data_IF_508180030033
#
_entry.id   IF_508180030033
#
_cell.length_a   1.000
_cell.length_b   1.000
_cell.length_c   1.000
_cell.angle_alpha   90.00
_cell.angle_beta   90.00
_cell.angle_gamma   90.00
#
_symmetry.space_group_name_H-M   'P 1'
#
loop_
_entity.id
_entity.type
_entity.pdbx_description
1 polymer ?
#
# COMPACT_ATOMS: atom_id res chain seq x y z
N UNK A 1 17.29 -13.49 11.39
CA UNK A 1 17.99 -12.87 12.09
C UNK A 1 19.54 -12.29 11.18
N UNK A 2 19.58 -10.88 11.57
CA UNK A 2 20.51 -10.10 11.16
C UNK A 2 21.16 -9.22 11.76
N UNK A 3 23.02 -9.57 11.37
CA UNK A 3 23.80 -8.65 12.80
C UNK A 3 24.48 -7.25 11.84
N UNK A 4 24.64 -6.26 12.23
CA UNK A 4 25.14 -4.95 11.67
C UNK A 4 26.64 -5.42 11.76
N UNK A 5 26.65 -5.42 10.56
CA UNK A 5 28.45 -5.22 10.07
C UNK A 5 29.22 -4.18 10.57
N UNK A 6 28.59 -2.87 9.47
CA UNK A 6 29.14 -1.99 9.54
C UNK A 6 28.25 -1.23 8.90
N UNK A 7 28.18 0.34 9.11
CA UNK A 7 27.02 1.48 8.34
C UNK A 7 26.11 0.95 8.33
N UNK A 8 25.41 0.70 6.89
CA UNK A 8 23.87 -0.05 6.94
C UNK A 8 24.30 -1.39 5.87
N UNK A 9 25.54 -2.26 6.20
CA UNK A 9 25.64 -4.07 5.95
C UNK A 9 25.50 -4.97 7.14
N UNK A 10 24.44 -5.65 6.54
CA UNK A 10 24.58 -6.60 7.81
C UNK A 10 24.21 -8.17 7.26
N UNK A 11 24.99 -8.81 8.16
CA UNK A 11 25.13 -10.15 7.64
C UNK A 11 24.06 -11.12 8.55
N UNK A 12 24.03 -12.25 7.77
CA UNK A 12 22.82 -13.14 8.29
C UNK A 12 23.56 -13.43 9.44
N UNK A 13 23.75 -13.57 10.72
CA UNK A 13 23.61 -14.64 11.80
C UNK A 13 23.00 -15.75 12.34
N UNK A 14 21.86 -15.90 12.09
CA UNK A 14 21.09 -17.07 12.01
C UNK A 14 19.69 -16.88 11.18
N UNK A 15 18.89 -18.27 10.80
CA UNK A 15 17.24 -17.97 10.63
C UNK A 15 16.87 -19.49 11.20
N UNK A 16 15.57 -19.03 11.19
CA UNK A 16 14.48 -20.76 11.80
C UNK A 16 13.66 -20.29 11.10
N UNK A 17 12.97 -21.40 10.10
CA UNK A 17 11.91 -21.95 9.76
C UNK A 17 10.64 -22.50 10.03
N UNK A 18 9.52 -22.02 10.09
CA UNK A 18 8.88 -22.69 10.57
C UNK A 18 7.24 -22.41 9.66
N UNK A 19 6.07 -23.78 9.73
CA UNK A 19 5.00 -23.64 9.34
C UNK A 19 4.26 -23.68 10.13
N UNK A 20 3.03 -22.09 9.43
CA UNK A 20 2.10 -21.98 10.19
C UNK A 20 0.63 -22.08 9.33
N UNK A 21 -0.19 -22.68 9.69
CA UNK A 21 -1.54 -23.16 9.43
C UNK A 21 -2.58 -21.28 9.88
N UNK A 22 -3.11 -20.94 9.06
CA UNK A 22 -3.34 -19.21 8.92
C UNK A 22 -5.30 -20.15 9.44
N UNK A 23 -5.79 -19.53 10.27
CA UNK A 23 -7.32 -19.72 10.25
C UNK A 23 -8.63 -18.80 9.01
N UNK A 24 -7.29 -17.59 8.89
CA UNK A 24 -8.47 -16.78 7.71
C UNK A 24 -6.82 -16.11 6.94
N UNK A 25 -6.63 -16.64 5.69
CA UNK A 25 -5.46 -16.59 4.95
C UNK A 25 -5.46 -15.20 4.67
N UNK A 26 -6.48 -14.15 4.68
CA UNK A 26 -6.76 -12.72 4.64
C UNK A 26 -5.79 -12.17 5.82
N UNK A 27 -6.15 -12.44 7.06
CA UNK A 27 -5.63 -11.68 8.27
C UNK A 27 -4.78 -11.16 8.37
N UNK A 28 -3.42 -11.33 7.35
CA UNK A 28 -2.19 -10.50 7.22
C UNK A 28 -2.64 -9.17 6.22
N UNK A 29 -3.54 -9.35 5.63
CA UNK A 29 -3.63 -8.26 4.51
C UNK A 29 -4.34 -7.60 5.46
N UNK A 30 -4.86 -7.53 6.80
CA UNK A 30 -5.65 -6.50 7.69
C UNK A 30 -4.82 -5.49 8.69
N UNK A 31 -3.52 -6.53 8.84
CA UNK A 31 -2.54 -5.74 9.93
C UNK A 31 -1.88 -4.90 9.48
N UNK A 32 -1.16 -3.95 10.16
CA UNK A 32 -0.25 -2.39 9.49
C UNK A 32 1.31 -3.77 9.37
N UNK A 33 2.37 -2.93 8.14
CA UNK A 33 3.15 -3.98 8.45
C UNK A 33 4.59 -2.73 8.18
N UNK A 34 5.98 -2.66 7.78
CA UNK A 34 6.35 -1.88 7.44
C UNK A 34 6.35 -0.83 6.62
N UNK A 35 5.78 -1.71 5.18
CA UNK A 35 5.29 -0.45 4.20
C UNK A 35 4.05 0.07 4.36
N UNK A 36 2.71 -0.73 4.91
CA UNK A 36 1.89 -0.10 4.96
C UNK A 36 1.35 0.02 6.57
N UNK A 37 2.46 1.10 6.91
CA UNK A 37 2.30 1.56 8.47
C UNK A 37 1.64 2.52 9.28
N UNK A 38 0.46 2.07 9.94
CA UNK A 38 -0.64 3.01 10.74
C UNK A 38 -0.88 2.47 12.03
N UNK A 39 -1.31 3.89 12.37
CA UNK A 39 -1.64 3.11 14.02
C UNK A 39 -3.48 3.24 14.36
N UNK A 40 -4.13 3.26 15.30
CA UNK A 40 -5.41 3.43 15.33
C UNK A 40 -5.57 4.81 15.29
N UNK A 41 -4.21 6.01 16.24
CA UNK A 41 -4.07 7.43 15.96
C UNK A 41 -3.86 8.19 14.96
N UNK A 42 -3.55 7.31 13.72
CA UNK A 42 -3.21 7.63 12.60
C UNK A 42 -4.04 8.57 12.02
N UNK A 43 -3.73 9.72 11.36
CA UNK A 43 -4.73 10.99 10.14
C UNK A 43 -5.25 9.32 9.35
N UNK A 44 -4.69 8.97 8.68
CA UNK A 44 -5.26 8.16 7.39
C UNK A 44 -6.20 7.38 7.79
N UNK A 45 -6.14 6.61 9.23
CA UNK A 45 -7.37 6.05 9.55
C UNK A 45 -8.57 7.21 10.10
N UNK A 46 -8.40 7.66 10.88
CA UNK A 46 -9.63 8.66 10.72
C UNK A 46 -10.49 9.33 9.99
N UNK A 47 -9.39 9.48 8.54
CA UNK A 47 -10.32 9.77 7.26
C UNK A 47 -10.31 8.68 6.69
N UNK A 48 -9.82 7.57 6.66
CA UNK A 48 -10.90 6.30 6.58
C UNK A 48 -12.42 5.89 6.82
N UNK A 49 -12.41 6.04 8.55
CA UNK A 49 -13.75 5.98 9.14
C UNK A 49 -14.68 6.82 8.91
N UNK A 50 -14.20 8.12 8.20
CA UNK A 50 -15.21 9.22 8.33
C UNK A 50 -15.47 8.58 6.49
N UNK A 51 -14.61 8.32 5.54
CA UNK A 51 -15.36 7.95 4.02
C UNK A 51 -16.35 6.47 4.34
N UNK A 52 -15.80 5.40 5.06
CA UNK A 52 -16.56 4.92 4.95
C UNK A 52 -17.28 4.59 6.11
N UNK A 53 -17.90 5.28 6.50
CA UNK A 53 -19.44 5.40 7.55
C UNK A 53 -20.68 5.11 6.93
N UNK A 54 -21.39 4.37 6.86
CA UNK A 54 -22.36 3.23 6.76
C UNK A 54 -22.03 2.68 5.38
N UNK A 55 -20.95 2.25 5.02
CA UNK A 55 -20.54 1.72 3.95
C UNK A 55 -20.65 0.18 4.23
N UNK A 56 -21.57 -1.03 4.16
CA UNK A 56 -21.36 -2.40 4.27
C UNK A 56 -20.05 -3.10 3.79
N UNK A 57 -19.91 -2.78 2.38
CA UNK A 57 -19.50 -3.75 1.45
C UNK A 57 -17.57 -3.41 1.24
N UNK A 58 -16.54 -4.23 1.06
CA UNK A 58 -15.71 -4.05 0.46
C UNK A 58 -15.47 -2.86 -0.61
N UNK A 59 -16.49 -3.56 -1.36
CA UNK A 59 -17.08 -2.63 -3.18
C UNK A 59 -16.89 -1.40 -2.73
N UNK A 60 -17.97 -0.87 -2.11
CA UNK A 60 -18.12 0.47 -1.72
C UNK A 60 -17.13 1.25 -1.09
N UNK A 61 -16.42 0.83 -0.12
CA UNK A 61 -15.27 0.91 0.93
C UNK A 61 -14.69 1.76 -0.18
N UNK A 62 -13.86 0.59 -0.98
CA UNK A 62 -12.75 0.90 -2.42
C UNK A 62 -13.16 2.07 -3.19
N UNK A 63 -14.27 1.99 -4.02
CA UNK A 63 -14.66 3.23 -4.12
C UNK A 63 -15.07 4.59 -3.24
N UNK A 64 -15.37 4.34 -2.42
CA UNK A 64 -14.92 6.00 -1.72
C UNK A 64 -13.82 6.43 -1.58
N UNK A 65 -12.89 5.46 -1.11
CA UNK A 65 -11.37 5.56 -0.98
C UNK A 65 -10.66 6.03 -2.25
N UNK A 66 -11.28 5.68 -3.34
CA UNK A 66 -10.61 6.03 -4.97
C UNK A 66 -10.89 6.87 -5.23
N UNK A 67 -12.49 7.64 -4.64
CA UNK A 67 -12.62 8.53 -5.27
C UNK A 67 -12.04 9.76 -4.55
N UNK A 68 -11.87 9.52 -3.24
CA UNK A 68 -11.21 11.08 -2.37
C UNK A 68 -9.62 11.12 -2.87
N UNK A 69 -8.61 9.47 -2.99
CA UNK A 69 -7.78 9.80 -3.67
C UNK A 69 -7.52 10.59 -4.43
N UNK A 70 -8.36 10.26 -5.76
CA UNK A 70 -8.38 11.09 -7.16
C UNK A 70 -8.65 12.35 -7.11
N UNK A 71 -9.49 12.84 -6.21
CA UNK A 71 -9.99 14.19 -6.19
C UNK A 71 -8.75 14.80 -5.41
N UNK A 72 -8.48 14.30 -4.27
CA UNK A 72 -7.83 14.66 -3.08
C UNK A 72 -5.47 15.09 -3.27
N UNK A 73 -5.23 14.35 -4.38
CA UNK A 73 -4.01 13.80 -4.24
C UNK A 73 -3.29 14.40 -5.43
N UNK A 74 -2.43 14.19 -5.71
CA UNK A 74 -1.05 14.80 -7.12
C UNK A 74 -0.12 13.90 -6.76
N UNK A 75 0.57 13.46 -7.96
CA UNK A 75 1.71 12.61 -8.04
C UNK A 75 2.84 13.61 -7.84
N UNK A 76 3.66 13.29 -6.97
CA UNK A 76 5.03 13.99 -6.84
C UNK A 76 6.21 13.66 -7.52
N UNK A 77 5.99 14.40 -8.69
CA UNK A 77 7.39 13.88 -9.65
C UNK A 77 8.48 14.39 -8.99
N UNK A 78 8.81 15.32 -8.50
CA UNK A 78 9.89 15.92 -7.79
C UNK A 78 10.57 14.45 -6.65
N UNK A 79 9.92 13.88 -6.05
CA UNK A 79 10.12 12.82 -5.10
C UNK A 79 10.22 11.36 -5.61
N UNK A 80 9.94 11.31 -7.00
CA UNK A 80 9.68 10.29 -7.74
C UNK A 80 11.16 10.03 -8.76
N UNK A 81 12.19 10.96 -8.86
CA UNK A 81 13.38 11.42 -9.34
C UNK A 81 14.38 11.45 -8.31
N UNK A 82 13.94 11.78 -7.45
CA UNK A 82 14.88 11.80 -5.88
C UNK A 82 15.26 10.80 -5.10
N UNK A 83 13.76 9.79 -4.86
CA UNK A 83 14.38 9.17 -4.10
C UNK A 83 14.95 7.81 -4.49
N UNK A 84 15.38 7.39 -3.39
CA UNK A 84 16.37 6.62 -3.41
C UNK A 84 16.18 5.05 -3.08
N UNK A 85 16.68 3.98 -3.48
CA UNK A 85 16.45 2.43 -3.53
C UNK A 85 16.57 2.13 -1.69
N UNK A 86 15.20 1.43 -1.50
CA UNK A 86 15.32 1.21 0.15
C UNK A 86 14.68 2.26 0.84
N UNK A 87 14.05 3.40 0.31
CA UNK A 87 13.02 4.11 1.31
C UNK A 87 11.68 3.68 0.76
N UNK A 88 11.23 3.59 2.34
CA UNK A 88 10.07 2.84 2.67
C UNK A 88 8.67 4.18 2.17
N UNK A 89 7.48 3.70 2.10
CA UNK A 89 6.73 4.50 2.12
C UNK A 89 6.65 5.58 2.86
N UNK A 90 5.69 6.76 2.85
CA UNK A 90 5.51 7.71 3.90
C UNK A 90 4.27 8.36 3.85
N UNK A 91 3.20 7.80 4.66
CA UNK A 91 1.83 8.26 4.36
C UNK A 91 1.37 9.34 5.02
N UNK A 92 2.18 9.55 6.15
CA UNK A 92 1.89 10.57 7.00
C UNK A 92 2.19 12.07 5.94
N UNK A 93 3.50 11.96 5.52
CA UNK A 93 3.73 13.02 4.55
C UNK A 93 2.85 13.20 3.09
N UNK A 94 2.61 12.07 2.81
CA UNK A 94 1.63 12.29 1.87
C UNK A 94 0.68 12.61 2.78
N UNK A 95 -0.17 12.37 3.23
CA UNK A 95 -1.27 12.61 3.88
C UNK A 95 -1.30 14.40 4.12
N UNK A 96 -0.04 14.88 4.89
CA UNK A 96 0.08 16.26 4.98
C UNK A 96 0.29 17.30 3.46
N UNK A 97 1.33 16.21 2.75
CA UNK A 97 1.27 17.37 1.50
C UNK A 97 0.43 17.64 0.61
N UNK A 98 -0.50 15.81 0.21
CA UNK A 98 -1.73 15.58 -0.74
C UNK A 98 -0.94 15.48 -1.95
N UNK A 99 0.43 15.24 -1.77
CA UNK A 99 1.78 14.63 -2.91
C UNK A 99 2.51 13.16 -2.71
N UNK A 100 1.72 12.51 -3.78
CA UNK A 100 3.58 11.25 -3.18
C UNK A 100 3.76 10.44 -4.38
N UNK A 101 4.46 9.55 -4.14
CA UNK A 101 4.62 8.28 -5.42
C UNK A 101 3.61 7.20 -5.36
N UNK A 102 4.11 6.54 -6.31
CA UNK A 102 3.10 5.01 -6.71
C UNK A 102 3.49 4.32 -5.24
N UNK A 103 4.16 4.30 -4.47
CA UNK A 103 4.75 3.63 -3.15
C UNK A 103 3.94 4.15 -2.19
N UNK A 104 3.44 5.62 -2.04
CA UNK A 104 3.14 6.12 -1.01
C UNK A 104 1.65 6.44 -0.89
N UNK A 105 1.50 6.58 -2.53
CA UNK A 105 -0.47 6.44 -2.53
C UNK A 105 -0.43 4.69 -2.46
N UNK A 106 -0.24 4.10 -2.93
CA UNK A 106 -0.68 2.49 -2.60
C UNK A 106 -0.43 1.78 -1.14
N UNK A 107 0.75 2.10 -0.61
CA UNK A 107 0.89 2.29 0.84
C UNK A 107 -0.57 3.39 1.64
N UNK A 108 -0.98 4.13 1.41
CA UNK A 108 -1.77 5.22 1.99
C UNK A 108 -3.16 4.55 1.88
N UNK A 109 -3.62 3.90 0.12
CA UNK A 109 -4.76 3.14 -0.19
C UNK A 109 -5.03 2.05 0.92
N UNK A 110 -4.19 0.86 1.17
CA UNK A 110 -3.85 -0.01 1.50
C UNK A 110 -4.01 0.69 3.04
N UNK A 111 -3.67 1.27 3.42
CA UNK A 111 -4.05 1.69 4.90
C UNK A 111 -5.19 1.90 5.49
N UNK A 112 -5.84 3.07 4.11
CA UNK A 112 -7.14 3.29 4.68
C UNK A 112 -8.16 1.95 4.22
N UNK A 113 -8.01 1.02 3.30
CA UNK A 113 -8.80 0.06 3.38
C UNK A 113 -8.40 -1.12 4.59
N UNK A 114 -7.26 -1.31 4.63
CA UNK A 114 -7.02 -2.20 5.87
C UNK A 114 -7.91 -2.11 7.54
N UNK A 115 -7.99 -0.99 7.71
CA UNK A 115 -8.63 0.15 8.70
C UNK A 115 -9.72 -0.39 8.76
N UNK A 116 -10.57 -0.32 7.70
CA UNK A 116 -11.84 -0.13 7.50
C UNK A 116 -12.59 -1.66 7.13
N UNK A 117 -11.40 -2.35 7.34
CA UNK A 117 -11.45 -4.37 7.96
C UNK A 117 -11.57 -4.92 5.92
N UNK A 118 -11.26 -3.80 5.31
CA UNK A 118 -11.26 -4.78 4.02
C UNK A 118 -9.82 -5.16 3.38
N UNK A 119 -9.54 -6.53 3.08
CA UNK A 119 -7.93 -6.84 3.14
C UNK A 119 -7.25 -6.22 1.85
N UNK A 120 -5.97 -5.96 2.05
CA UNK A 120 -5.34 -5.44 1.16
C UNK A 120 -3.86 -5.82 0.57
N UNK A 121 -3.06 -6.25 -0.30
CA UNK A 121 -1.52 -6.66 -0.88
C UNK A 121 -1.29 -5.45 -1.20
N UNK A 122 -0.32 -4.75 -0.19
CA UNK A 122 0.42 -4.12 -1.18
C UNK A 122 1.48 -4.65 -2.25
N UNK A 123 1.64 -4.95 -3.27
CA UNK A 123 1.98 -5.29 -4.17
C UNK A 123 3.63 -3.96 -5.28
N UNK A 124 4.58 -4.90 -4.62
CA UNK A 124 5.53 -4.53 -5.75
C UNK A 124 6.34 -5.10 -6.90
N UNK A 125 6.40 -4.51 -7.79
CA UNK A 125 6.44 -5.33 -9.53
C UNK A 125 6.97 -4.71 -10.21
N UNK A 126 6.61 -5.03 -11.65
CA UNK A 126 6.91 -4.01 -12.79
C UNK A 126 5.09 -3.58 -13.48
N UNK A 127 4.75 -2.15 -13.82
CA UNK A 127 3.67 -2.25 -14.50
C UNK A 127 4.51 -1.79 -16.14
N UNK A 128 4.20 -2.89 -16.96
CA UNK A 128 4.88 -2.52 -18.08
C UNK A 128 6.70 -2.86 -18.11
N UNK A 129 7.83 -1.71 -18.09
CA UNK A 129 8.62 -1.38 -17.78
C UNK A 129 9.25 -0.99 -16.66
N UNK A 130 8.32 -0.39 -16.09
CA UNK A 130 8.42 0.98 -15.01
C UNK A 130 8.75 -0.40 -13.60
N UNK A 131 9.58 -0.19 -12.43
CA UNK A 131 9.20 -0.72 -11.46
C UNK A 131 7.71 0.08 -10.44
N UNK A 132 7.20 -0.44 -10.06
CA UNK A 132 5.98 0.28 -9.65
C UNK A 132 5.17 -0.71 -8.27
N UNK A 133 4.74 0.15 -7.53
CA UNK A 133 4.09 -0.17 -6.46
C UNK A 133 2.37 -0.03 -6.56
N UNK A 134 1.31 -0.92 -6.21
CA UNK A 134 -0.08 -0.69 -6.33
C UNK A 134 -0.90 -1.76 -5.68
N UNK A 135 -1.95 -1.53 -5.73
CA UNK A 135 -2.98 -2.70 -4.11
C UNK A 135 -3.54 -3.64 -5.01
N UNK A 136 -3.92 -4.90 -4.38
CA UNK A 136 -4.49 -5.94 -4.59
C UNK A 136 -5.58 -5.89 -3.12
N UNK A 137 -6.60 -5.66 -3.87
CA UNK A 137 -7.96 -5.67 -2.78
C UNK A 137 -8.56 -6.68 -2.65
N UNK A 138 -8.62 -7.67 -1.93
CA UNK A 138 -9.75 -8.90 -1.59
C UNK A 138 -10.89 -9.12 -1.10
N UNK A 139 -11.86 -8.53 -2.14
CA UNK A 139 -13.11 -8.97 -1.58
C UNK A 139 -13.61 -10.11 -2.25
N UNK A 140 -14.93 -10.43 -1.74
CA UNK A 140 -15.71 -11.46 -1.55
C UNK A 140 -16.15 -11.84 -3.28
N UNK A 141 -16.16 -10.90 -3.67
CA UNK A 141 -16.62 -10.92 -4.92
C UNK A 141 -15.18 -11.68 -6.54
N UNK A 142 -14.45 -11.33 -5.59
CA UNK A 142 -12.95 -11.45 -6.36
C UNK A 142 -11.89 -10.30 -6.33
N UNK A 143 -10.64 -10.59 -6.65
CA UNK A 143 -9.61 -9.72 -6.10
C UNK A 143 -9.64 -8.81 -7.15
N UNK A 144 -9.51 -7.46 -6.74
CA UNK A 144 -9.21 -6.46 -7.52
C UNK A 144 -7.71 -5.88 -7.96
N UNK A 145 -7.39 -5.63 -8.70
CA UNK A 145 -6.13 -4.46 -8.93
C UNK A 145 -6.57 -3.36 -8.79
N UNK A 146 -6.19 -2.39 -8.04
CA UNK A 146 -6.19 -0.89 -7.57
C UNK A 146 -5.04 -0.31 -7.89
N UNK A 147 -4.70 1.23 -8.68
CA UNK A 147 -3.89 1.04 -8.87
C UNK A 147 -3.92 2.72 -8.33
N UNK A 148 -4.01 3.56 -7.43
CA UNK A 148 -3.90 5.02 -7.30
C UNK A 148 -3.24 6.04 -8.27
N UNK A 149 -2.09 5.49 -8.66
CA UNK A 149 -1.08 6.25 -9.71
C UNK A 149 -1.97 6.73 -11.02
N UNK A 150 -2.81 5.44 -11.29
CA UNK A 150 -3.72 5.69 -12.87
C UNK A 150 -4.55 6.41 -12.44
N UNK A 151 -5.28 6.68 -11.38
CA UNK A 151 -6.33 7.45 -11.11
C UNK A 151 -5.64 9.05 -10.98
N UNK A 152 -4.29 9.11 -10.19
CA UNK A 152 -4.06 10.50 -10.33
C UNK A 152 -3.23 10.93 -11.51
N UNK A 153 -2.97 10.43 -12.42
CA UNK A 153 -1.74 10.96 -12.99
C UNK A 153 -1.73 10.04 -14.59
N UNK A 154 -2.71 9.09 -14.19
CA UNK A 154 -2.93 8.11 -15.56
C UNK A 154 -1.36 7.36 -15.99
N UNK A 155 -0.33 7.27 -15.06
CA UNK A 155 1.00 6.60 -15.53
C UNK A 155 0.32 5.22 -14.91
N UNK A 156 0.91 4.35 -16.19
CA UNK A 156 0.92 2.73 -15.90
C UNK A 156 -1.13 2.60 -16.43
N UNK A 157 -1.33 3.26 -17.09
CA UNK A 157 -2.85 3.16 -17.82
C UNK A 157 -3.06 2.50 -18.88
N UNK A 158 -3.71 0.67 -18.98
CA UNK A 158 -3.44 -0.03 -19.51
C UNK A 158 -1.77 -0.90 -19.62
N UNK A 159 -0.96 -0.53 -18.68
CA UNK A 159 -0.02 -1.64 -18.11
C UNK A 159 -0.15 -2.78 -18.12
N UNK A 160 0.54 -4.08 -19.06
CA UNK A 160 0.31 -5.56 -17.93
C UNK A 160 1.52 -5.61 -16.27
N UNK A 161 0.74 -5.92 -15.63
CA UNK A 161 1.58 -6.24 -14.16
C UNK A 161 1.79 -7.57 -14.16
N UNK A 162 3.11 -6.87 -13.50
CA UNK A 162 3.87 -8.16 -13.01
C UNK A 162 4.81 -7.95 -11.52
N UNK A 163 3.87 -8.97 -10.61
CA UNK A 163 4.33 -9.16 -9.25
C UNK A 163 5.57 -9.72 -8.91
N UNK A 164 6.39 -8.92 -8.20
CA UNK A 164 7.91 -9.63 -7.42
C UNK A 164 7.82 -9.79 -6.26
N UNK A 165 6.93 -9.21 -5.27
CA UNK A 165 6.41 -9.19 -4.00
C UNK A 165 5.17 -8.50 -3.70
N UNK A 166 4.79 -8.99 -2.04
CA UNK A 166 3.69 -8.35 -1.78
C UNK A 166 3.18 -8.69 -0.54
N UNK A 167 2.57 -7.80 0.54
CA UNK A 167 3.09 -7.66 1.95
C UNK A 167 1.49 -7.16 2.39
#
# INVERSE_FOLDING_TARGET
>A
LYENVTGNSYAQAGGMSFSVELEDVNAPFLCPNQYVNFTPESQVVAVAAELCQGLETGAEKLAAVRAYIQENYLYDYIKAVTTTPGQMPDIEGCMESRMGICQDLAAMAAAMLRSQGVPVEFVVGYAGNVYHAWTVVLLEEGNVLYDPTVDVNGIAAGAVYTTERFY
#
